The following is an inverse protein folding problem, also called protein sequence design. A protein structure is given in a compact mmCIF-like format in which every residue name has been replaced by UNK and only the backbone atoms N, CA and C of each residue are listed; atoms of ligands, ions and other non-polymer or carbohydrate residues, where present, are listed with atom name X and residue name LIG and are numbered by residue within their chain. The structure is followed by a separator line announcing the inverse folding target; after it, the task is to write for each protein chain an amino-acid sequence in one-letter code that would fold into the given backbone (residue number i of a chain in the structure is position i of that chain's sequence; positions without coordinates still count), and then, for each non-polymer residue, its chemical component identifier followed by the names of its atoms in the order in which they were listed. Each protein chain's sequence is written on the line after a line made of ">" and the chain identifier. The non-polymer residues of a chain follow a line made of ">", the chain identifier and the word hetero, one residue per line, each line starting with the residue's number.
data_IF_608034836273
#
_entry.id   IF_608034836273
#
_cell.length_a   1.000
_cell.length_b   1.000
_cell.length_c   1.000
_cell.angle_alpha   90.00
_cell.angle_beta   90.00
_cell.angle_gamma   90.00
#
_symmetry.space_group_name_H-M   'P 1'
#
loop_
_entity.id
_entity.type
_entity.pdbx_description
1 polymer ?
#
# COMPACT_ATOMS: atom_id res chain seq x y z
N UNK A 1 -0.24 23.11 -10.89
CA UNK A 1 -1.42 22.51 -11.56
C UNK A 1 -1.86 20.86 -11.08
N UNK A 2 -1.55 20.98 -9.75
CA UNK A 2 -1.42 19.49 -9.16
C UNK A 2 -1.63 18.21 -9.51
N UNK A 3 -1.11 17.23 -10.82
CA UNK A 3 -1.14 16.38 -10.95
C UNK A 3 -1.65 15.25 -9.73
N UNK A 4 -1.79 15.76 -8.79
CA UNK A 4 -1.41 14.76 -7.27
C UNK A 4 -1.44 15.70 -6.13
N UNK A 5 -2.68 14.87 -5.39
CA UNK A 5 -2.91 15.39 -3.99
C UNK A 5 -2.29 14.38 -3.07
N UNK A 6 -1.96 14.84 -2.37
CA UNK A 6 -0.74 14.72 -0.81
C UNK A 6 -1.36 14.86 0.53
N UNK A 7 -0.73 13.64 1.40
CA UNK A 7 -1.42 14.39 2.90
C UNK A 7 0.52 13.82 3.36
N UNK A 8 0.29 14.12 4.88
CA UNK A 8 1.73 13.58 5.55
C UNK A 8 0.69 13.27 6.87
N UNK A 9 1.47 11.70 7.19
CA UNK A 9 1.04 11.22 8.35
C UNK A 9 2.14 10.51 9.08
N UNK A 10 1.83 10.18 10.59
CA UNK A 10 2.64 9.40 11.07
C UNK A 10 2.33 7.90 10.90
N UNK A 11 3.37 7.22 10.63
CA UNK A 11 2.91 5.49 10.38
C UNK A 11 1.73 5.10 11.75
N UNK A 12 2.57 5.12 12.76
CA UNK A 12 1.84 4.97 13.97
C UNK A 12 0.48 5.09 14.25
N UNK A 13 0.19 6.49 13.53
CA UNK A 13 -1.27 6.49 13.83
C UNK A 13 -2.47 5.82 12.96
N UNK A 14 -2.10 4.64 12.02
CA UNK A 14 -2.72 3.71 11.41
C UNK A 14 -2.75 2.37 12.35
N UNK A 15 -3.61 1.66 12.31
CA UNK A 15 -3.63 0.41 13.28
C UNK A 15 -2.49 -0.66 12.93
N UNK A 16 -1.44 -1.36 13.41
CA UNK A 16 -0.19 -2.15 12.15
C UNK A 16 -0.96 -3.08 11.16
N UNK A 17 -0.42 -3.33 9.95
CA UNK A 17 -0.49 -4.46 9.24
C UNK A 17 -0.11 -5.14 8.96
N UNK A 18 0.09 -6.33 8.97
CA UNK A 18 0.51 -7.64 8.76
C UNK A 18 1.22 -7.55 7.40
N UNK A 19 2.44 -7.45 6.96
CA UNK A 19 3.15 -7.38 5.79
C UNK A 19 3.62 -8.28 5.15
N UNK A 20 2.95 -9.16 4.02
CA UNK A 20 3.41 -10.38 3.43
C UNK A 20 3.99 -10.10 2.42
N UNK A 21 5.66 -10.35 2.17
CA UNK A 21 6.36 -10.11 1.18
C UNK A 21 6.81 -11.21 0.28
N UNK A 22 6.59 -11.16 -1.65
CA UNK A 22 6.44 -12.37 -2.10
C UNK A 22 7.54 -12.24 -2.75
N UNK A 23 7.82 -13.41 -3.67
CA UNK A 23 9.08 -13.25 -4.46
C UNK A 23 9.00 -13.12 -5.96
N UNK A 24 7.78 -12.45 -6.50
CA UNK A 24 7.22 -11.73 -7.25
C UNK A 24 6.06 -11.37 -7.72
N UNK A 25 5.61 -10.56 -8.16
CA UNK A 25 4.44 -9.54 -8.54
C UNK A 25 3.15 -10.57 -8.98
N UNK A 26 3.80 -11.50 -10.25
CA UNK A 26 3.04 -12.30 -10.48
C UNK A 26 2.65 -13.53 -8.98
N UNK A 27 2.96 -13.71 -8.06
CA UNK A 27 2.58 -14.54 -7.16
C UNK A 27 2.18 -13.99 -6.38
N UNK A 28 1.86 -12.45 -6.10
CA UNK A 28 0.97 -11.62 -5.40
C UNK A 28 -0.03 -11.65 -5.99
N UNK A 29 -0.44 -11.14 -7.68
CA UNK A 29 -1.51 -11.33 -8.33
C UNK A 29 -1.99 -12.66 -8.07
N UNK A 30 -1.57 -14.01 -8.10
CA UNK A 30 -2.26 -15.16 -8.28
C UNK A 30 -2.55 -15.71 -6.88
N UNK A 31 -2.78 -14.80 -5.91
CA UNK A 31 -3.11 -15.02 -4.60
C UNK A 31 -4.60 -15.64 -4.41
N UNK A 32 -4.98 -16.20 -3.66
CA UNK A 32 -6.75 -16.45 -3.49
C UNK A 32 -6.66 -15.39 -1.85
N UNK A 33 -7.84 -14.86 -1.85
CA UNK A 33 -8.25 -14.54 -0.69
C UNK A 33 -7.98 -15.47 0.98
N UNK A 34 -7.66 -14.93 1.57
CA UNK A 34 -6.91 -15.38 2.82
C UNK A 34 -8.46 -15.92 3.81
N UNK A 35 -8.23 -16.75 4.44
CA UNK A 35 -9.10 -16.72 5.51
C UNK A 35 -9.31 -15.63 5.99
N UNK A 36 -10.83 -15.08 6.75
CA UNK A 36 -10.66 -13.71 8.02
C UNK A 36 -9.97 -14.33 9.03
N UNK A 37 -9.35 -13.08 9.62
CA UNK A 37 -8.92 -12.86 11.15
C UNK A 37 -7.66 -12.05 11.03
N UNK A 38 -7.01 -11.98 10.09
CA UNK A 38 -5.51 -11.46 9.80
C UNK A 38 -5.74 -9.78 8.79
N UNK A 39 -5.19 -9.13 8.99
CA UNK A 39 -5.13 -7.79 8.21
C UNK A 39 -3.59 -7.90 7.65
N UNK A 40 -3.82 -8.23 6.07
CA UNK A 40 -2.56 -8.99 5.43
C UNK A 40 -2.33 -7.75 4.10
N UNK A 41 -1.50 -7.00 4.14
CA UNK A 41 -0.67 -6.48 2.92
C UNK A 41 0.21 -7.77 2.48
N UNK A 42 0.05 -8.03 1.36
CA UNK A 42 0.58 -9.04 0.18
C UNK A 42 1.49 -8.11 -0.67
N UNK A 43 2.57 -8.23 -1.00
CA UNK A 43 3.44 -7.35 -1.81
C UNK A 43 4.55 -8.15 -2.29
N UNK A 44 5.24 -7.48 -3.69
CA UNK A 44 6.26 -7.93 -3.70
C UNK A 44 7.26 -6.96 -5.01
N UNK A 45 8.54 -6.57 -4.79
CA UNK A 45 9.32 -5.73 -5.77
C UNK A 45 8.77 -6.11 -7.19
N UNK A 46 8.35 -5.03 -8.27
CA UNK A 46 8.60 -5.35 -9.63
C UNK A 46 9.78 -4.67 -10.07
N UNK A 47 10.30 -3.97 -9.43
CA UNK A 47 11.69 -2.85 -9.16
C UNK A 47 12.26 -2.86 -8.16
N UNK A 48 12.91 -3.23 -7.47
CA UNK A 48 13.29 -2.65 -5.89
C UNK A 48 14.86 -1.72 -6.47
N UNK A 49 15.53 -1.49 -7.32
CA UNK A 49 16.35 0.00 -7.47
C UNK A 49 15.21 1.06 -7.53
N UNK A 50 14.45 0.95 -8.55
CA UNK A 50 13.22 1.99 -8.45
C UNK A 50 12.37 2.06 -7.71
N UNK A 51 11.75 1.27 -6.43
CA UNK A 51 11.41 1.26 -5.69
C UNK A 51 9.63 0.71 -5.77
N UNK A 52 9.30 0.25 -6.99
CA UNK A 52 8.33 -0.23 -7.68
C UNK A 52 7.61 -1.18 -6.91
N UNK A 53 6.78 -1.50 -6.32
CA UNK A 53 6.13 -2.24 -5.90
C UNK A 53 4.73 -2.78 -6.06
N UNK A 54 4.18 -4.15 -6.37
CA UNK A 54 3.07 -4.79 -6.61
C UNK A 54 2.45 -5.50 -5.36
N UNK A 55 1.31 -4.51 -4.53
CA UNK A 55 0.52 -5.15 -3.98
C UNK A 55 -0.92 -5.36 -3.64
N UNK A 56 -1.68 -6.19 -2.92
CA UNK A 56 -3.32 -6.44 -2.28
C UNK A 56 -3.17 -6.59 -1.18
N UNK A 57 -3.98 -5.97 -0.68
CA UNK A 57 -5.04 -5.92 0.69
C UNK A 57 -5.76 -6.90 1.17
N UNK A 58 -5.86 -7.65 1.78
CA UNK A 58 -6.94 -8.33 2.39
C UNK A 58 -6.98 -8.04 3.67
N UNK A 59 -8.64 -7.06 4.22
CA UNK A 59 -8.89 -6.85 4.91
C UNK A 59 -9.28 -8.09 6.59
N UNK A 60 -9.61 -9.10 6.29
CA UNK A 60 -9.67 -10.17 6.58
C UNK A 60 -10.87 -9.85 7.99
N UNK A 61 -12.29 -8.84 7.66
CA UNK A 61 -12.88 -8.43 8.84
C UNK A 61 -14.28 -8.84 8.81
N UNK A 62 -14.48 -9.52 7.80
CA UNK A 62 -15.95 -9.89 7.63
C UNK A 62 -16.87 -9.12 7.08
N UNK A 63 -16.76 -7.77 6.51
CA UNK A 63 -17.70 -7.14 6.87
C UNK A 63 -17.63 -6.54 5.02
N UNK A 64 -17.94 -7.58 4.37
CA UNK A 64 -18.13 -7.56 2.67
C UNK A 64 -16.62 -7.13 1.76
N UNK A 65 -15.86 -7.00 2.48
CA UNK A 65 -14.57 -6.10 1.60
C UNK A 65 -13.59 -7.39 1.92
N UNK A 66 -13.26 -8.29 1.19
CA UNK A 66 -12.09 -9.37 0.88
C UNK A 66 -11.26 -8.79 0.67
N UNK A 67 -10.72 -8.03 -0.41
CA UNK A 67 -9.79 -7.55 -1.17
C UNK A 67 -9.99 -5.67 -0.92
N UNK A 68 -9.18 -4.77 -0.78
CA UNK A 68 -9.12 -3.17 -0.39
C UNK A 68 -8.32 -3.01 -1.77
N UNK A 69 -9.01 -1.78 -2.97
CA UNK A 69 -8.05 -1.75 -4.05
C UNK A 69 -7.30 -0.58 -3.84
N UNK A 70 -7.24 -0.07 -2.47
CA UNK A 70 -6.12 1.04 -1.94
C UNK A 70 -6.13 1.27 -0.65
N UNK A 71 -4.90 0.92 0.12
CA UNK A 71 -4.71 1.51 1.66
C UNK A 71 -3.34 2.04 1.94
N UNK A 72 -3.64 3.52 1.70
CA UNK A 72 -2.84 3.88 2.44
C UNK A 72 -2.42 4.00 3.82
N UNK A 73 -3.01 3.40 4.83
CA UNK A 73 -2.71 2.65 6.00
C UNK A 73 -1.28 2.06 5.63
N UNK A 74 -1.70 0.75 4.84
CA UNK A 74 -0.38 -0.15 4.84
C UNK A 74 0.76 0.85 4.09
N UNK A 75 0.65 1.51 3.16
CA UNK A 75 1.28 2.36 2.23
C UNK A 75 2.33 3.30 3.37
N UNK A 76 1.77 3.69 4.26
CA UNK A 76 2.55 4.67 5.31
C UNK A 76 3.58 3.42 6.06
N UNK A 77 3.08 2.48 6.81
CA UNK A 77 3.43 1.74 7.68
C UNK A 77 4.83 0.90 6.63
N UNK A 78 4.23 0.45 5.34
CA UNK A 78 5.69 0.08 4.76
C UNK A 78 6.79 0.88 3.83
N UNK A 79 5.87 2.33 3.75
CA UNK A 79 7.27 2.55 3.64
C UNK A 79 8.37 3.56 4.35
N UNK A 80 7.76 3.46 5.59
CA UNK A 80 8.61 3.59 7.19
C UNK A 80 9.13 2.56 7.16
N UNK A 81 9.06 1.52 7.36
CA UNK A 81 9.71 0.08 7.46
C UNK A 81 10.59 -0.08 6.82
N UNK A 82 10.55 0.13 5.18
CA UNK A 82 11.55 0.06 4.07
C UNK A 82 12.42 1.39 3.98
N UNK A 83 12.60 2.45 4.95
CA UNK A 83 13.22 3.67 4.77
C UNK A 83 12.97 4.15 3.56
N UNK A 84 12.77 3.69 2.79
CA UNK A 84 12.25 4.92 1.22
C UNK A 84 10.89 5.30 0.60
N UNK A 85 11.51 6.10 -0.46
CA UNK A 85 10.31 6.23 -1.41
C UNK A 85 9.93 4.94 -2.02
N UNK A 86 8.46 4.76 -2.15
CA UNK A 86 7.93 3.67 -3.02
C UNK A 86 6.42 4.05 -3.81
N UNK A 87 6.67 3.68 -5.11
CA UNK A 87 5.77 3.39 -5.98
C UNK A 87 4.96 2.13 -6.35
N UNK A 88 3.86 2.36 -5.50
CA UNK A 88 2.97 1.14 -5.59
C UNK A 88 1.52 0.71 -5.85
N UNK A 89 1.43 -0.40 -6.48
CA UNK A 89 0.22 -0.37 -7.63
C UNK A 89 -0.65 -1.37 -6.66
N UNK A 90 -1.45 -1.52 -6.12
CA UNK A 90 -2.50 -1.80 -5.51
C UNK A 90 -3.58 -2.25 -6.17
N UNK A 91 -4.60 -3.54 -5.90
CA UNK A 91 -5.70 -3.75 -6.64
C UNK A 91 -5.39 -4.18 -8.15
N UNK A 92 -6.66 -3.27 -8.67
CA UNK A 92 -6.81 -3.57 -10.11
C UNK A 92 -6.55 -2.34 -11.24
N UNK A 93 -6.18 -1.19 -10.07
CA UNK A 93 -5.41 -0.09 -10.78
C UNK A 93 -4.84 0.97 -10.06
N UNK A 94 -5.24 1.25 -8.53
CA UNK A 94 -5.12 1.96 -7.93
C UNK A 94 -3.27 2.76 -7.65
N UNK A 95 -2.50 3.72 -7.88
CA UNK A 95 -1.66 4.58 -7.47
C UNK A 95 -0.81 4.92 -6.54
N UNK A 96 0.13 4.47 -5.26
CA UNK A 96 -0.07 5.38 -4.17
C UNK A 96 1.13 5.45 -4.39
N UNK A 97 1.82 6.66 -4.07
CA UNK A 97 3.16 7.15 -4.17
C UNK A 97 3.35 7.61 -2.79
N UNK A 98 4.92 7.37 -2.51
CA UNK A 98 4.83 7.31 -0.74
C UNK A 98 6.64 8.13 -0.73
N UNK A 99 6.95 8.85 0.41
CA UNK A 99 8.06 8.84 0.82
C UNK A 99 8.39 8.81 2.13
N UNK A 100 9.85 8.83 2.97
CA UNK A 100 10.03 9.25 3.91
C UNK A 100 10.22 11.04 3.94
N UNK A 101 9.64 11.21 5.23
CA UNK A 101 9.66 12.63 5.82
C UNK A 101 10.86 12.62 6.88
N UNK A 102 11.31 14.26 6.76
CA UNK A 102 11.59 14.20 8.64
C UNK A 102 11.08 13.78 9.77
N UNK A 103 11.89 13.79 10.92
CA UNK A 103 10.82 13.03 11.90
C UNK A 103 10.40 12.11 11.74
N UNK A 104 10.31 11.15 11.27
CA UNK A 104 9.56 9.72 11.24
C UNK A 104 7.86 9.84 10.57
N UNK A 105 8.01 11.63 9.62
CA UNK A 105 6.60 11.39 8.73
C UNK A 105 6.63 10.63 7.30
N UNK A 106 5.29 10.49 7.06
CA UNK A 106 5.68 9.54 5.43
C UNK A 106 4.52 10.43 4.76
N UNK A 107 4.58 11.01 3.79
CA UNK A 107 4.05 11.64 3.00
C UNK A 107 3.48 10.30 2.04
N UNK A 108 2.54 10.43 1.88
CA UNK A 108 1.64 9.60 0.68
C UNK A 108 0.55 10.89 0.04
N UNK A 109 0.41 10.33 -1.25
CA UNK A 109 -0.17 10.55 -2.62
C UNK A 109 -0.18 10.27 -3.54
N UNK A 110 -1.18 10.35 -4.67
CA UNK A 110 -1.96 9.70 -6.03
C UNK A 110 -2.67 10.42 -6.52
N UNK A 111 -3.23 10.22 -7.85
CA UNK A 111 -4.11 10.62 -8.63
C UNK A 111 -5.23 11.09 -8.40
N UNK A 112 -6.13 11.50 -8.11
CA UNK A 112 -7.58 11.81 -7.87
C UNK A 112 -8.55 12.52 -8.90
N UNK A 113 -9.56 11.84 -8.64
CA UNK A 113 -10.75 12.56 -9.51
C UNK A 113 -11.98 12.78 -8.59
N UNK A 114 -12.28 14.06 -8.95
CA UNK A 114 -13.90 14.57 -8.20
C UNK A 114 -14.91 13.86 -8.93
N UNK A 115 -15.48 12.94 -8.59
CA UNK A 115 -16.67 12.68 -9.11
C UNK A 115 -18.14 13.80 -8.78
N UNK A 116 -18.72 13.75 -9.82
CA UNK A 116 -19.68 15.07 -9.62
C UNK A 116 -21.31 13.99 -9.41
#
# INVERSE_FOLDING_TARGET
>A
DGEFSWIEAMPEWAPPRTFRQYGSSAEVDDLQVPPPGEWIYAWAWEDEAAGRIRARAFPGRDDGIDEDEATGAAALQLTARLGRALNIIQGTGSQILTAPQPHGWVEVGGRVFLER
#
